data_IF_178038282029
#
_entry.id   IF_178038282029
#
_cell.length_a   1.000
_cell.length_b   1.000
_cell.length_c   1.000
_cell.angle_alpha   90.00
_cell.angle_beta   90.00
_cell.angle_gamma   90.00
#
_symmetry.space_group_name_H-M   'P 1'
#
loop_
_entity.id
_entity.type
_entity.pdbx_description
1 polymer ?
#
# COMPACT_ATOMS: atom_id res chain seq x y z
N UNK A 1 14.51 -31.04 48.32
CA UNK A 1 13.54 -30.42 47.54
C UNK A 1 14.38 -28.70 47.18
N UNK A 2 14.83 -28.63 45.84
CA UNK A 2 15.69 -27.39 45.51
C UNK A 2 14.39 -26.13 45.16
N UNK A 3 13.91 -25.32 45.03
CA UNK A 3 12.92 -24.34 44.67
C UNK A 3 13.83 -23.54 43.43
N UNK A 4 13.07 -24.33 42.43
CA UNK A 4 13.55 -23.33 41.23
C UNK A 4 12.69 -22.24 41.12
N UNK A 5 13.98 -21.04 41.42
CA UNK A 5 13.62 -19.30 41.45
C UNK A 5 13.09 -19.34 39.92
N UNK A 6 11.74 -18.69 39.82
CA UNK A 6 11.14 -18.15 38.68
C UNK A 6 11.62 -17.23 37.91
N UNK A 7 12.29 -17.58 36.73
CA UNK A 7 13.09 -16.47 35.94
C UNK A 7 11.32 -15.62 35.00
N UNK A 8 10.97 -15.99 35.58
CA UNK A 8 9.42 -15.73 34.76
C UNK A 8 9.62 -13.79 34.87
N UNK A 9 9.94 -12.99 35.86
CA UNK A 9 9.49 -11.73 36.17
C UNK A 9 10.65 -11.34 35.46
N UNK A 10 12.06 -11.15 35.66
CA UNK A 10 12.91 -10.72 34.95
C UNK A 10 12.56 -11.04 33.14
N UNK A 11 12.34 -11.66 32.42
CA UNK A 11 12.06 -11.87 31.37
C UNK A 11 10.77 -11.21 30.98
N UNK A 12 9.59 -11.38 31.72
CA UNK A 12 8.13 -9.69 31.11
C UNK A 12 8.85 -8.80 31.46
N UNK A 13 9.45 -7.99 32.28
CA UNK A 13 10.58 -6.64 32.31
C UNK A 13 10.76 -6.27 31.02
N UNK A 14 12.10 -7.38 30.82
CA UNK A 14 12.63 -7.23 29.26
C UNK A 14 11.84 -6.88 27.97
N UNK A 15 10.75 -7.97 27.89
CA UNK A 15 9.89 -8.28 27.13
C UNK A 15 9.26 -6.99 27.36
N UNK A 16 8.81 -6.56 27.88
CA UNK A 16 7.64 -5.18 28.05
C UNK A 16 8.13 -3.53 27.66
N UNK A 17 9.99 -3.62 28.42
CA UNK A 17 10.72 -2.76 27.44
C UNK A 17 11.60 -2.75 26.14
N UNK A 18 10.99 -3.60 25.47
CA UNK A 18 11.68 -4.15 24.27
C UNK A 18 10.47 -3.87 23.37
N UNK A 19 9.33 -3.97 23.57
CA UNK A 19 7.90 -3.90 23.65
C UNK A 19 7.66 -2.34 23.32
N UNK A 20 7.38 -1.77 24.13
CA UNK A 20 7.68 -0.13 24.59
C UNK A 20 8.61 0.77 23.45
N UNK A 21 10.34 0.10 23.62
CA UNK A 21 10.44 1.06 22.46
C UNK A 21 10.47 0.78 21.01
N UNK A 22 9.82 -0.50 20.77
CA UNK A 22 9.57 -0.60 19.37
C UNK A 22 8.18 -0.11 19.03
N UNK A 23 7.59 -0.05 20.06
CA UNK A 23 6.22 0.61 20.00
C UNK A 23 6.14 2.83 20.06
N UNK A 24 7.25 2.91 21.12
CA UNK A 24 7.31 4.60 21.37
C UNK A 24 7.07 5.18 19.70
N UNK A 25 6.89 4.89 18.26
CA UNK A 25 6.12 5.86 17.62
C UNK A 25 4.95 5.80 17.56
N UNK A 26 4.00 5.00 18.50
CA UNK A 26 2.70 4.93 18.83
C UNK A 26 1.98 5.69 20.10
N UNK A 27 1.89 6.90 20.88
CA UNK A 27 1.93 7.37 21.79
C UNK A 27 1.27 6.67 22.75
N UNK A 28 -0.29 6.09 22.06
CA UNK A 28 -1.15 5.58 23.12
C UNK A 28 -0.39 3.99 23.94
N UNK A 29 0.06 3.70 23.12
CA UNK A 29 0.42 1.87 23.51
C UNK A 29 2.00 1.87 24.14
N UNK A 30 2.90 3.22 24.02
CA UNK A 30 4.60 2.64 24.42
C UNK A 30 4.00 3.40 26.45
N UNK A 31 3.16 4.33 26.28
CA UNK A 31 3.13 4.55 27.66
C UNK A 31 2.37 3.77 29.46
N UNK A 32 1.82 3.00 28.50
CA UNK A 32 1.20 1.74 29.60
C UNK A 32 2.38 0.97 29.82
N UNK A 33 2.82 0.03 28.48
CA UNK A 33 4.19 -0.65 28.68
C UNK A 33 5.32 0.23 29.33
N UNK A 34 5.32 0.96 29.16
CA UNK A 34 6.79 1.66 29.77
C UNK A 34 6.48 1.77 31.27
N UNK A 35 5.07 2.19 31.71
CA UNK A 35 5.09 2.20 33.59
C UNK A 35 5.07 0.52 34.10
N UNK A 36 4.63 -0.11 32.83
CA UNK A 36 4.53 -1.60 33.61
C UNK A 36 6.00 -1.99 33.55
N UNK A 37 6.54 -2.44 32.70
CA UNK A 37 8.15 -2.27 32.74
C UNK A 37 8.75 -1.67 33.75
N UNK A 38 8.91 -0.78 34.26
CA UNK A 38 9.52 0.17 34.98
C UNK A 38 8.95 -0.67 36.79
N UNK A 39 7.82 -0.76 36.59
CA UNK A 39 7.70 -1.62 38.06
C UNK A 39 7.47 -3.12 37.82
N UNK A 40 7.80 -3.56 37.02
CA UNK A 40 8.03 -4.93 37.13
C UNK A 40 9.43 -5.05 37.34
N UNK A 41 10.63 -4.09 36.73
CA UNK A 41 11.74 -4.30 37.49
C UNK A 41 12.00 -3.30 38.36
N UNK A 42 11.30 -2.49 39.47
CA UNK A 42 11.58 -2.21 40.61
C UNK A 42 10.97 -3.14 41.49
N UNK A 43 10.17 -4.06 41.48
CA UNK A 43 8.98 -5.28 41.98
C UNK A 43 10.78 -6.32 41.98
N UNK A 44 11.50 -6.61 40.87
CA UNK A 44 12.49 -7.29 40.51
C UNK A 44 13.64 -6.84 41.54
N UNK A 45 13.73 -5.62 41.54
CA UNK A 45 15.11 -5.28 42.48
C UNK A 45 14.82 -5.18 44.02
N UNK A 46 13.23 -4.86 44.36
CA UNK A 46 13.00 -5.31 45.56
C UNK A 46 13.33 -6.69 46.29
N UNK A 47 13.30 -7.72 45.50
CA UNK A 47 13.39 -8.89 46.02
C UNK A 47 14.58 -9.37 46.13
N UNK A 48 15.92 -8.77 45.81
CA UNK A 48 17.32 -9.47 45.49
C UNK A 48 17.50 -10.67 45.22
N UNK A 49 18.55 -11.07 43.92
CA UNK A 49 19.75 -10.46 43.79
C UNK A 49 20.01 -9.25 42.42
N UNK A 50 20.95 -8.38 41.88
CA UNK A 50 20.96 -8.13 40.78
C UNK A 50 21.22 -8.52 39.69
N UNK A 51 20.31 -9.33 38.82
CA UNK A 51 20.34 -9.82 37.57
C UNK A 51 20.94 -8.86 36.97
N UNK A 52 21.71 -9.01 35.64
CA UNK A 52 21.87 -7.96 34.75
C UNK A 52 20.36 -7.69 33.67
N UNK A 53 19.32 -8.13 33.70
CA UNK A 53 18.35 -8.49 32.78
C UNK A 53 17.19 -7.23 33.35
N UNK A 54 16.95 -7.03 34.25
CA UNK A 54 16.03 -5.67 34.83
C UNK A 54 16.71 -4.32 34.67
N UNK A 55 17.74 -4.58 34.27
CA UNK A 55 19.09 -3.19 34.22
C UNK A 55 18.42 -2.62 33.13
N UNK A 56 18.68 -3.44 31.95
CA UNK A 56 18.78 -3.30 30.72
C UNK A 56 17.16 -2.99 30.30
N UNK A 57 15.99 -4.25 30.72
CA UNK A 57 14.64 -3.50 30.56
C UNK A 57 14.35 -1.76 30.78
N UNK A 58 15.10 -1.23 32.31
CA UNK A 58 15.16 -0.34 32.77
C UNK A 58 15.74 0.93 31.98
N UNK A 59 17.31 0.73 31.25
CA UNK A 59 17.84 1.52 30.47
C UNK A 59 16.17 1.86 28.72
N UNK A 60 15.82 0.55 28.41
CA UNK A 60 15.04 0.48 27.31
C UNK A 60 13.48 1.52 27.63
N UNK A 61 13.39 1.66 29.10
CA UNK A 61 12.18 2.21 28.88
C UNK A 61 12.68 3.82 29.40
N UNK A 62 13.50 4.19 29.89
CA UNK A 62 14.00 5.63 30.10
C UNK A 62 14.33 6.18 28.65
N UNK A 63 14.91 5.00 27.75
CA UNK A 63 14.89 5.48 25.92
C UNK A 63 13.61 5.87 25.27
N UNK A 64 12.57 5.15 25.62
CA UNK A 64 11.03 5.50 25.09
C UNK A 64 10.44 6.47 25.43
N UNK A 65 10.41 7.03 26.89
CA UNK A 65 10.42 8.40 27.20
C UNK A 65 10.79 9.40 26.52
N UNK A 66 12.41 9.56 26.25
CA UNK A 66 12.91 10.08 25.79
C UNK A 66 12.44 10.64 24.51
N UNK A 67 12.30 9.61 23.91
CA UNK A 67 11.84 9.46 21.87
C UNK A 67 10.20 10.03 22.17
N UNK A 68 9.62 9.67 23.11
CA UNK A 68 8.48 10.29 23.40
C UNK A 68 8.04 11.80 23.29
N UNK A 69 9.14 12.58 24.35
CA UNK A 69 9.32 13.80 24.61
C UNK A 69 9.79 14.49 23.43
N UNK A 70 10.60 14.04 23.18
CA UNK A 70 11.58 14.66 21.75
C UNK A 70 10.27 14.48 20.76
N UNK A 71 9.95 13.80 20.34
CA UNK A 71 8.71 13.63 19.27
C UNK A 71 7.72 14.99 19.84
N UNK A 72 7.44 14.98 21.39
CA UNK A 72 6.27 16.35 21.72
C UNK A 72 6.90 17.26 21.60
N UNK A 73 7.90 17.66 21.74
CA UNK A 73 8.76 19.14 21.73
C UNK A 73 8.82 19.42 19.89
N UNK A 74 8.94 18.55 19.26
CA UNK A 74 9.12 18.62 17.71
C UNK A 74 7.64 18.92 17.45
N UNK A 75 6.74 18.22 17.82
CA UNK A 75 5.66 18.54 17.16
C UNK A 75 4.73 19.98 17.75
N UNK A 76 4.86 20.56 18.88
CA UNK A 76 5.05 21.67 19.12
C UNK A 76 4.79 22.80 18.46
N UNK A 77 6.25 22.99 18.06
CA UNK A 77 7.08 23.66 17.12
C UNK A 77 6.15 23.64 15.91
N UNK A 78 5.84 23.08 15.03
CA UNK A 78 5.03 22.42 13.84
C UNK A 78 3.65 23.16 13.85
N UNK A 79 2.98 22.65 15.18
CA UNK A 79 1.45 23.38 15.13
C UNK A 79 1.77 24.42 15.05
N UNK A 80 2.85 24.94 16.14
CA UNK A 80 2.61 27.07 16.29
C UNK A 80 3.28 27.73 14.66
N UNK A 81 4.06 27.04 14.08
CA UNK A 81 4.17 27.22 12.31
C UNK A 81 3.05 26.98 11.73
N UNK A 82 2.29 26.81 12.21
CA UNK A 82 1.00 25.98 11.06
C UNK A 82 -0.25 27.42 11.59
N UNK A 83 0.23 28.06 12.73
CA UNK A 83 -1.07 29.14 13.11
C UNK A 83 -0.91 30.59 12.83
N UNK A 84 0.49 30.52 12.06
CA UNK A 84 0.46 32.05 10.93
C UNK A 84 -0.68 32.31 9.64
N UNK A 85 -1.39 33.33 10.33
CA UNK A 85 -2.81 33.70 9.26
C UNK A 85 -2.51 33.60 8.16
N UNK A 86 -1.28 34.11 7.93
CA UNK A 86 -1.43 34.35 6.03
C UNK A 86 -1.89 33.20 5.13
N UNK A 87 -1.46 32.22 5.47
CA UNK A 87 -1.79 30.51 4.21
C UNK A 87 -3.62 30.75 4.06
N UNK A 88 -4.11 30.66 5.51
CA UNK A 88 -5.52 30.21 5.23
C UNK A 88 -6.25 31.46 4.78
N UNK A 89 -5.74 32.74 4.68
CA UNK A 89 -6.11 33.92 4.01
C UNK A 89 -5.96 33.65 2.69
N UNK A 90 -5.06 33.15 2.56
CA UNK A 90 -4.88 32.98 0.71
C UNK A 90 -5.25 32.00 0.37
N UNK A 91 -5.71 30.74 0.63
CA UNK A 91 -6.74 30.22 0.43
C UNK A 91 -8.20 30.66 0.06
N UNK A 92 -8.27 31.01 1.22
CA UNK A 92 -10.19 31.71 1.19
C UNK A 92 -10.10 32.48 -0.47
N UNK A 93 -9.18 33.45 -0.79
CA UNK A 93 -9.41 34.44 -1.35
C UNK A 93 -9.08 33.63 -3.07
N UNK A 94 -8.29 32.40 -3.22
CA UNK A 94 -8.27 31.55 -4.54
C UNK A 94 -9.75 30.81 -4.39
N UNK A 95 -10.36 29.97 -3.41
CA UNK A 95 -11.65 29.73 -3.69
C UNK A 95 -12.65 30.59 -3.69
N UNK A 96 -12.82 31.95 -3.43
CA UNK A 96 -14.15 32.51 -3.91
C UNK A 96 -13.83 33.37 -5.52
N UNK A 97 -12.37 33.14 -6.06
CA UNK A 97 -11.88 33.35 -7.63
C UNK A 97 -12.71 32.49 -8.11
N UNK A 98 -12.49 31.15 -7.80
CA UNK A 98 -12.66 29.90 -8.37
C UNK A 98 -14.15 29.59 -8.65
N UNK A 99 -15.51 30.15 -7.61
CA UNK A 99 -16.40 30.19 -7.54
C UNK A 99 -17.06 31.09 -8.37
N UNK A 100 -16.61 32.00 -8.42
CA UNK A 100 -16.70 33.64 -9.29
C UNK A 100 -16.88 33.14 -11.12
N UNK A 101 -15.41 32.33 -11.22
CA UNK A 101 -15.36 31.96 -12.86
C UNK A 101 -16.47 31.08 -13.33
N UNK A 102 -16.64 29.65 -12.42
CA UNK A 102 -17.72 28.78 -12.67
C UNK A 102 -19.23 29.55 -12.99
N UNK A 103 -19.63 30.56 -12.24
CA UNK A 103 -20.66 31.58 -11.92
C UNK A 103 -21.00 31.89 -13.92
N UNK A 104 -19.81 32.72 -14.07
CA UNK A 104 -19.82 33.19 -15.39
C UNK A 104 -19.93 32.25 -16.73
N UNK A 105 -19.46 31.01 -16.67
CA UNK A 105 -19.60 29.74 -18.10
C UNK A 105 -21.11 29.21 -17.55
N UNK A 106 -21.54 29.52 -16.38
CA UNK A 106 -23.02 28.79 -16.66
C UNK A 106 -24.31 29.73 -17.37
N UNK A 107 -24.12 31.31 -17.25
CA UNK A 107 -24.97 31.90 -17.74
C UNK A 107 -24.76 32.36 -18.93
N UNK A 108 -23.60 31.83 -19.82
CA UNK A 108 -23.04 31.53 -20.97
C UNK A 108 -23.82 30.59 -21.80
N UNK A 109 -23.88 29.36 -21.24
CA UNK A 109 -24.92 28.10 -21.74
C UNK A 109 -26.00 28.68 -22.01
N UNK A 110 -26.76 28.72 -20.55
CA UNK A 110 -28.49 29.22 -20.19
C UNK A 110 -28.71 30.45 -21.66
N UNK A 111 -27.52 31.21 -22.13
CA UNK A 111 -27.73 32.25 -22.97
C UNK A 111 -28.16 31.58 -24.67
N UNK A 112 -27.09 30.32 -25.07
CA UNK A 112 -27.33 29.41 -26.45
C UNK A 112 -28.38 28.54 -26.27
N UNK A 113 -29.14 27.87 -25.17
CA UNK A 113 -30.24 27.48 -24.84
C UNK A 113 -31.33 27.71 -25.55
N UNK A 114 -31.09 29.59 -25.24
CA UNK A 114 -32.84 29.92 -25.56
C UNK A 114 -33.20 30.11 -26.94
N UNK A 115 -32.10 30.07 -28.13
CA UNK A 115 -31.95 31.02 -29.65
C UNK A 115 -32.90 29.50 -30.18
N UNK A 116 -32.62 28.41 -29.85
CA UNK A 116 -33.11 27.02 -30.85
C UNK A 116 -34.56 26.49 -30.54
N UNK A 117 -35.37 26.58 -31.22
CA UNK A 117 -36.88 26.60 -31.39
C UNK A 117 -36.82 25.64 -32.31
N UNK A 118 -37.35 24.15 -31.82
CA UNK A 118 -38.56 23.25 -32.41
C UNK A 118 -38.08 23.36 -33.91
N UNK A 119 -38.47 21.67 -33.94
CA UNK A 119 -39.16 20.66 -34.74
C UNK A 119 -39.00 19.15 -34.28
N UNK A 120 -39.77 18.39 -33.74
CA UNK A 120 -40.47 17.32 -33.99
C UNK A 120 -40.02 16.10 -35.02
N UNK A 121 -40.26 14.75 -34.42
CA UNK A 121 -41.17 13.97 -34.80
C UNK A 121 -40.41 12.55 -33.90
N UNK A 122 -41.59 11.69 -33.22
CA UNK A 122 -42.33 10.45 -33.01
C UNK A 122 -41.18 9.21 -33.19
N UNK A 123 -41.57 8.95 -31.66
CA UNK A 123 -41.01 7.47 -31.50
C UNK A 123 -41.59 6.39 -32.82
N UNK A 124 -41.49 5.22 -33.02
CA UNK A 124 -41.45 3.82 -32.37
C UNK A 124 -40.48 2.80 -33.04
N UNK A 125 -40.60 1.62 -32.18
CA UNK A 125 -40.31 0.60 -32.59
C UNK A 125 -38.87 -0.10 -32.48
N UNK A 126 -38.78 -1.03 -30.95
CA UNK A 126 -37.06 -1.76 -31.19
C UNK A 126 -38.08 -3.04 -31.81
N UNK A 127 -36.89 -3.63 -32.03
CA UNK A 127 -36.88 -5.42 -32.40
C UNK A 127 -35.30 -5.65 -32.91
N UNK A 128 -35.41 -6.60 -31.75
CA UNK A 128 -34.30 -7.37 -31.51
C UNK A 128 -33.21 -7.60 -32.06
N UNK A 129 -31.70 -7.55 -31.77
CA UNK A 129 -30.70 -8.00 -32.25
C UNK A 129 -30.01 -8.69 -31.05
N UNK A 130 -29.70 -9.93 -30.81
CA UNK A 130 -28.99 -11.09 -30.04
C UNK A 130 -28.21 -10.22 -28.96
N UNK A 131 -28.13 -10.63 -28.02
CA UNK A 131 -26.47 -10.47 -26.84
C UNK A 131 -26.08 -11.50 -27.66
N UNK A 132 -24.54 -11.40 -28.14
CA UNK A 132 -23.57 -12.04 -28.09
C UNK A 132 -22.80 -11.33 -27.29
N UNK A 133 -22.65 -12.12 -26.28
CA UNK A 133 -21.33 -12.52 -25.33
C UNK A 133 -20.00 -12.64 -25.78
N UNK A 134 -19.16 -11.30 -26.86
CA UNK A 134 -18.05 -11.14 -27.08
C UNK A 134 -17.46 -10.58 -26.25
N UNK A 135 -16.69 -11.23 -25.40
CA UNK A 135 -15.95 -10.17 -24.53
C UNK A 135 -14.85 -9.81 -26.06
N UNK A 136 -14.86 -8.43 -25.45
CA UNK A 136 -14.05 -7.71 -26.83
C UNK A 136 -12.46 -7.32 -25.99
N UNK A 137 -11.75 -8.47 -26.43
CA UNK A 137 -10.51 -8.06 -26.37
C UNK A 137 -10.05 -6.90 -26.84
N UNK A 138 -10.21 -5.75 -26.24
CA UNK A 138 -9.42 -4.37 -27.30
C UNK A 138 -7.78 -5.19 -26.88
N UNK A 139 -6.87 -5.30 -28.27
CA UNK A 139 -5.61 -5.86 -28.42
C UNK A 139 -4.57 -4.61 -27.76
N UNK A 140 -4.55 -5.07 -26.16
CA UNK A 140 -3.62 -3.57 -25.68
C UNK A 140 -2.46 -4.40 -26.35
N UNK A 141 -1.37 -3.24 -26.65
CA UNK A 141 -0.09 -3.73 -26.66
C UNK A 141 0.98 -4.26 -25.23
N UNK A 142 1.41 -5.48 -25.36
CA UNK A 142 1.87 -5.82 -24.51
C UNK A 142 3.45 -4.97 -24.39
N UNK A 143 3.91 -4.74 -22.89
CA UNK A 143 4.78 -3.85 -22.66
C UNK A 143 5.94 -4.84 -23.34
N UNK A 144 7.16 -3.86 -23.97
CA UNK A 144 8.55 -4.43 -24.27
C UNK A 144 9.18 -4.45 -23.17
N UNK A 145 9.48 -3.62 -22.48
CA UNK A 145 10.41 -3.45 -21.17
C UNK A 145 10.33 -3.50 -19.69
N UNK A 146 10.53 -4.00 -19.34
CA UNK A 146 10.22 -4.73 -18.04
C UNK A 146 10.58 -3.56 -16.85
N UNK A 147 11.21 -2.52 -16.98
CA UNK A 147 11.82 -1.37 -16.52
C UNK A 147 10.96 -0.01 -16.88
N UNK A 148 9.92 -0.42 -18.08
CA UNK A 148 8.44 0.51 -17.97
C UNK A 148 7.89 0.44 -16.38
N UNK A 149 7.83 -0.47 -15.82
CA UNK A 149 6.91 -0.98 -14.59
C UNK A 149 5.41 -1.16 -15.02
N UNK A 150 5.28 -1.35 -16.69
CA UNK A 150 3.77 -1.49 -16.71
C UNK A 150 3.75 -2.99 -17.18
N UNK A 151 2.49 -3.50 -16.45
CA UNK A 151 1.99 -4.83 -17.01
C UNK A 151 0.40 -4.57 -17.26
N UNK A 152 -0.05 -6.28 -18.38
CA UNK A 152 -1.59 -6.44 -18.04
C UNK A 152 -2.08 -7.22 -16.76
N UNK A 153 -2.56 -6.56 -16.33
CA UNK A 153 -3.67 -7.16 -15.27
C UNK A 153 -5.18 -7.65 -15.20
N UNK A 154 -5.54 -8.38 -15.58
CA UNK A 154 -7.05 -8.89 -15.56
C UNK A 154 -7.12 -8.46 -17.07
N UNK A 155 -6.60 -8.70 -18.35
CA UNK A 155 -6.68 -8.22 -19.65
C UNK A 155 -6.90 -6.02 -19.80
N UNK A 156 -6.26 -5.73 -18.97
CA UNK A 156 -6.29 -4.03 -18.79
C UNK A 156 -5.34 -3.72 -18.48
N UNK A 157 -4.07 -3.19 -19.17
CA UNK A 157 -2.68 -2.50 -19.37
C UNK A 157 -2.85 -1.50 -17.67
N UNK A 158 -1.83 -1.26 -16.88
CA UNK A 158 -1.30 -0.49 -15.67
C UNK A 158 -0.16 -0.25 -15.96
N UNK A 159 -0.15 1.03 -14.82
CA UNK A 159 1.86 1.05 -14.39
C UNK A 159 1.64 1.28 -13.14
N UNK A 160 3.14 0.71 -12.65
CA UNK A 160 3.19 1.75 -11.67
C UNK A 160 2.86 3.39 -11.80
N UNK A 161 2.67 3.64 -10.15
CA UNK A 161 2.15 4.86 -9.88
C UNK A 161 0.97 5.14 -10.68
N UNK A 162 0.54 4.89 -11.00
CA UNK A 162 -1.08 4.15 -11.31
C UNK A 162 -2.01 4.96 -10.00
N UNK A 163 -3.52 5.50 -10.53
CA UNK A 163 -3.85 5.80 -9.56
C UNK A 163 -4.59 4.29 -8.84
N UNK A 164 -5.13 4.57 -8.15
CA UNK A 164 -6.48 3.10 -6.77
C UNK A 164 -7.16 3.38 -7.79
N UNK A 165 -7.82 4.61 -8.25
CA UNK A 165 -8.83 4.45 -8.57
C UNK A 165 -9.81 3.57 -9.73
N UNK A 166 -8.18 3.48 -10.98
CA UNK A 166 -8.24 2.86 -11.98
C UNK A 166 -8.49 1.10 -11.94
N UNK A 167 -8.02 0.65 -10.62
CA UNK A 167 -8.40 -0.68 -10.20
C UNK A 167 -9.83 -0.80 -9.70
N UNK A 168 -10.04 0.36 -9.38
CA UNK A 168 -11.36 0.44 -8.49
C UNK A 168 -12.85 0.64 -9.11
N UNK A 169 -12.14 1.01 -10.22
CA UNK A 169 -13.18 1.35 -11.45
C UNK A 169 -13.13 -0.48 -12.23
N UNK A 170 -11.81 -0.86 -12.35
CA UNK A 170 -12.01 -2.56 -12.88
C UNK A 170 -12.62 -3.73 -11.92
N UNK A 171 -12.80 -3.00 -10.78
CA UNK A 171 -13.70 -4.03 -9.90
C UNK A 171 -13.07 -4.90 -8.59
N UNK A 172 -12.03 -3.90 -8.50
CA UNK A 172 -10.96 -3.97 -7.15
C UNK A 172 -10.90 -3.37 -6.03
N UNK A 173 -10.56 -3.61 -4.94
CA UNK A 173 -11.53 -3.24 -3.82
C UNK A 173 -10.56 -3.46 -2.59
N UNK A 174 -10.62 -2.92 -1.53
CA UNK A 174 -9.73 -3.13 -0.17
C UNK A 174 -10.55 -2.26 1.24
N UNK A 175 -10.49 -3.54 2.11
CA UNK A 175 -11.23 -3.26 3.30
C UNK A 175 -10.39 -2.73 4.05
N UNK A 176 -10.98 -0.68 4.19
CA UNK A 176 -9.88 0.11 5.06
C UNK A 176 -10.12 -0.35 6.66
N UNK A 177 -11.05 -1.09 6.80
CA UNK A 177 -11.19 -1.38 8.67
C UNK A 177 -10.13 -2.62 8.71
N UNK A 178 -9.85 -3.85 7.87
CA UNK A 178 -8.95 -4.56 8.46
C UNK A 178 -7.34 -3.95 9.11
N UNK A 179 -7.03 -2.19 8.05
CA UNK A 179 -5.69 -1.80 8.43
C UNK A 179 -6.11 -0.89 9.88
N UNK A 180 -7.14 -0.85 9.86
CA UNK A 180 -7.57 0.14 11.12
C UNK A 180 -7.69 1.02 10.51
N UNK A 181 -7.93 1.61 9.83
CA UNK A 181 -8.06 2.89 8.65
C UNK A 181 -9.75 3.09 8.53
N UNK A 182 -10.13 4.41 8.77
CA UNK A 182 -11.31 4.95 8.14
C UNK A 182 -11.59 5.63 7.34
N UNK A 183 -12.95 6.74 6.52
CA UNK A 183 -12.37 7.32 5.82
C UNK A 183 -11.59 8.89 5.91
N UNK A 184 -11.30 8.78 7.29
CA UNK A 184 -11.06 10.35 7.40
C UNK A 184 -9.30 9.61 7.22
N UNK A 185 -9.21 8.76 6.99
CA UNK A 185 -7.56 8.24 6.74
C UNK A 185 -6.77 8.79 5.59
N UNK A 186 -5.97 9.42 5.98
CA UNK A 186 -5.27 10.15 4.28
C UNK A 186 -3.52 10.03 4.87
N UNK A 187 -2.78 10.14 3.46
CA UNK A 187 -1.46 10.11 2.98
C UNK A 187 -0.92 11.71 3.06
N UNK A 188 -0.56 12.42 3.95
CA UNK A 188 0.65 13.50 3.58
C UNK A 188 1.52 13.25 2.24
N UNK A 189 1.91 14.33 1.52
CA UNK A 189 2.84 14.66 0.29
C UNK A 189 4.07 13.58 0.65
N UNK A 190 4.09 12.17 -0.39
CA UNK A 190 5.14 11.56 -0.89
C UNK A 190 4.65 10.42 0.83
N UNK A 191 3.91 10.48 1.83
CA UNK A 191 3.62 9.41 2.35
C UNK A 191 3.08 8.29 1.36
N UNK A 192 3.96 6.88 2.18
CA UNK A 192 3.52 5.51 1.76
C UNK A 192 2.94 4.39 2.84
N UNK A 193 2.22 3.69 2.18
CA UNK A 193 1.75 2.73 2.80
C UNK A 193 2.52 1.77 3.22
N UNK A 194 2.29 0.68 3.79
CA UNK A 194 3.06 -0.91 3.58
C UNK A 194 2.58 -1.06 1.78
N UNK A 195 3.19 -2.22 1.23
CA UNK A 195 3.07 -3.19 0.14
C UNK A 195 1.96 -4.02 0.64
N UNK A 196 1.25 -3.89 1.66
CA UNK A 196 0.67 -4.98 2.12
C UNK A 196 -1.41 -4.88 2.26
N UNK A 197 -1.79 -3.84 1.55
CA UNK A 197 -2.72 -3.67 1.38
C UNK A 197 -3.45 -4.73 0.13
N UNK A 198 -4.19 -5.64 0.86
CA UNK A 198 -4.98 -6.68 0.08
C UNK A 198 -6.15 -6.56 -1.20
N UNK A 199 -5.76 -6.47 -1.72
CA UNK A 199 -7.00 -5.98 -2.95
C UNK A 199 -7.86 -7.24 -3.13
N UNK A 200 -9.13 -7.11 -2.87
CA UNK A 200 -10.40 -8.13 -3.37
C UNK A 200 -11.09 -8.11 -4.46
N UNK A 201 -11.50 -8.97 -5.22
CA UNK A 201 -12.32 -9.13 -6.19
C UNK A 201 -13.02 -10.47 -5.91
N UNK A 202 -14.24 -10.70 -6.23
CA UNK A 202 -15.22 -11.86 -6.20
C UNK A 202 -15.40 -12.95 -7.50
N UNK A 203 -14.13 -12.62 -8.31
CA UNK A 203 -14.38 -13.50 -9.49
C UNK A 203 -13.10 -14.34 -9.42
N UNK A 204 -12.25 -13.71 -8.44
CA UNK A 204 -10.63 -14.97 -8.63
C UNK A 204 -10.48 -14.93 -6.61
N UNK A 205 -9.46 -16.08 -7.17
CA UNK A 205 -8.61 -15.92 -5.12
C UNK A 205 -7.35 -15.75 -5.06
N UNK A 206 -7.09 -15.05 -6.03
CA UNK A 206 -5.63 -15.32 -5.90
C UNK A 206 -5.29 -14.00 -5.03
N UNK A 207 -3.82 -14.21 -4.19
CA UNK A 207 -3.59 -13.07 -3.27
C UNK A 207 -3.04 -11.55 -4.74
N UNK A 208 -3.47 -10.76 -4.20
CA UNK A 208 -2.92 -9.66 -4.44
C UNK A 208 -2.93 -8.39 -3.67
N UNK A 209 -1.50 -7.78 -3.10
CA UNK A 209 -1.15 -6.90 -2.42
C UNK A 209 -0.55 -5.47 -3.26
N UNK A 210 -1.16 -4.64 -2.59
CA UNK A 210 -0.64 -3.05 -3.07
C UNK A 210 -0.20 -2.23 -2.34
N UNK A 211 0.94 -1.14 -2.09
CA UNK A 211 1.28 -0.19 -1.64
C UNK A 211 0.83 1.12 -2.23
N UNK A 212 0.14 2.20 -1.59
CA UNK A 212 -0.25 3.39 -2.06
C UNK A 212 0.70 4.57 -1.69
N UNK A 213 0.80 5.28 -2.50
CA UNK A 213 1.84 6.65 -2.08
C UNK A 213 0.44 7.80 -2.46
N UNK A 214 1.28 8.77 -1.84
CA UNK A 214 0.69 10.14 -2.20
C UNK A 214 1.72 11.02 -2.97
N UNK A 215 1.17 10.83 -4.25
CA UNK A 215 2.24 12.01 -5.24
C UNK A 215 1.93 13.15 -5.35
N UNK A 216 1.02 13.27 -4.62
CA UNK A 216 0.61 15.18 -4.90
C UNK A 216 0.94 15.78 -4.00
N UNK A 217 0.98 17.50 -3.98
CA UNK A 217 1.57 18.31 -3.28
C UNK A 217 0.64 18.57 -2.03
N UNK A 218 -0.33 17.95 -1.76
CA UNK A 218 -1.35 18.29 -1.27
C UNK A 218 -1.83 16.72 0.01
N UNK A 219 -2.52 17.01 0.63
CA UNK A 219 -2.85 15.78 1.75
C UNK A 219 -4.11 14.88 0.61
N UNK A 220 -3.71 13.76 0.66
CA UNK A 220 -5.18 12.56 -0.51
C UNK A 220 -5.50 11.25 0.70
N UNK A 221 -6.67 11.69 0.00
CA UNK A 221 -7.15 9.93 0.75
C UNK A 221 -6.52 9.28 0.48
N UNK A 222 -6.14 7.97 1.04
CA UNK A 222 -6.05 6.70 0.50
C UNK A 222 -6.09 5.70 -0.61
N UNK A 223 -7.64 6.29 -1.29
CA UNK A 223 -8.33 5.49 -2.55
C UNK A 223 -7.64 6.56 -3.85
N UNK A 224 -7.38 7.89 -3.48
CA UNK A 224 -6.89 8.96 -4.20
C UNK A 224 -4.88 8.74 -4.81
N UNK A 225 -4.80 7.86 -3.89
CA UNK A 225 -3.66 7.63 -4.30
C UNK A 225 -2.81 6.97 -5.01
N UNK A 226 -1.59 7.14 -5.37
CA UNK A 226 -1.26 6.08 -6.70
C UNK A 226 -0.09 4.87 -6.17
N UNK A 227 -0.46 3.66 -6.88
CA UNK A 227 0.84 1.96 -6.39
C UNK A 227 1.77 2.50 -6.84
N UNK A 228 3.00 2.38 -5.54
CA UNK A 228 3.95 2.12 -6.10
C UNK A 228 4.44 0.48 -5.55
N UNK A 229 3.62 -0.05 -5.19
CA UNK A 229 4.52 -1.82 -5.04
C UNK A 229 2.94 -2.37 -5.65
N UNK A 230 3.07 -3.21 -6.21
CA UNK A 230 2.05 -4.32 -7.10
C UNK A 230 2.67 -5.60 -6.94
N UNK A 231 1.41 -6.39 -6.41
CA UNK A 231 2.12 -8.31 -6.08
C UNK A 231 0.60 -8.72 -6.23
N UNK A 232 1.20 -9.93 -7.15
CA UNK A 232 0.50 -10.77 -7.40
C UNK A 232 1.02 -11.87 -6.84
N UNK A 233 0.20 -13.08 -6.77
CA UNK A 233 0.10 -14.41 -6.64
C UNK A 233 -0.63 -15.36 -6.54
N UNK A 234 -0.44 -16.42 -7.64
CA UNK A 234 -1.54 -17.39 -7.93
C UNK A 234 -0.91 -18.43 -7.47
N UNK A 235 0.05 -18.88 -6.74
CA UNK A 235 0.21 -20.47 -6.28
C UNK A 235 -0.61 -20.93 -6.27
N UNK A 236 -1.29 -20.77 -5.60
CA UNK A 236 -2.79 -21.64 -4.97
C UNK A 236 -3.73 -21.16 -5.08
N UNK A 237 -3.83 -20.36 -6.37
CA UNK A 237 -5.12 -20.12 -6.60
C UNK A 237 -5.74 -20.89 -7.18
N UNK A 238 -7.06 -21.30 -7.06
CA UNK A 238 -8.06 -22.07 -8.05
C UNK A 238 -8.57 -21.36 -9.05
N UNK A 239 -8.67 -20.19 -8.86
CA UNK A 239 -9.29 -19.31 -9.99
C UNK A 239 -8.48 -17.75 -10.10
N UNK A 240 -6.99 -18.13 -10.57
CA UNK A 240 -6.02 -17.33 -10.74
C UNK A 240 -6.71 -15.76 -11.58
N UNK A 241 -5.68 -14.86 -11.23
CA UNK A 241 -5.89 -13.89 -12.17
C UNK A 241 -5.11 -13.76 -13.19
N UNK A 242 -5.25 -13.48 -14.27
CA UNK A 242 -4.26 -13.19 -15.47
C UNK A 242 -3.49 -12.13 -15.45
N UNK A 243 -2.09 -12.21 -16.16
CA UNK A 243 -1.52 -10.80 -15.96
C UNK A 243 -0.31 -11.43 -16.99
N UNK A 244 0.04 -10.31 -17.56
CA UNK A 244 0.85 -10.23 -18.47
C UNK A 244 2.07 -9.31 -18.52
N UNK A 245 3.39 -9.26 -18.10
CA UNK A 245 4.24 -8.75 -18.31
C UNK A 245 5.37 -7.95 -19.06
N UNK A 246 6.13 -7.44 -19.21
CA UNK A 246 6.96 -6.91 -20.52
C UNK A 246 7.43 -8.64 -21.45
N UNK A 247 7.69 -8.41 -22.91
CA UNK A 247 8.09 -9.43 -23.69
C UNK A 247 6.89 -10.85 -23.44
N UNK A 248 5.92 -10.54 -23.62
CA UNK A 248 4.74 -11.30 -22.80
C UNK A 248 5.06 -12.28 -21.87
N UNK A 249 6.31 -12.11 -20.85
CA UNK A 249 6.27 -13.07 -19.59
C UNK A 249 4.70 -13.15 -18.72
N UNK A 250 4.46 -14.06 -18.43
CA UNK A 250 3.02 -14.22 -17.91
C UNK A 250 3.19 -15.52 -16.97
N UNK A 251 1.71 -15.87 -16.55
CA UNK A 251 1.40 -16.71 -15.31
C UNK A 251 2.03 -18.32 -16.52
N UNK A 252 3.17 -18.79 -15.78
CA UNK A 252 3.07 -20.58 -16.28
C UNK A 252 4.39 -20.28 -17.06
N UNK A 253 4.84 -18.95 -17.08
CA UNK A 253 6.34 -18.82 -18.32
C UNK A 253 7.38 -19.71 -17.22
N UNK A 254 8.46 -20.06 -18.03
CA UNK A 254 9.66 -20.63 -17.36
C UNK A 254 10.71 -20.07 -17.19
N UNK A 255 11.78 -20.51 -16.55
CA UNK A 255 12.79 -19.25 -15.99
C UNK A 255 14.10 -19.26 -17.49
N UNK A 256 14.03 -19.80 -18.20
CA UNK A 256 14.27 -19.93 -19.60
C UNK A 256 13.85 -19.09 -20.86
N UNK A 257 12.13 -18.74 -20.40
CA UNK A 257 11.56 -17.72 -21.20
C UNK A 257 11.94 -15.96 -20.29
N UNK A 258 11.97 -16.87 -19.02
CA UNK A 258 12.16 -15.06 -18.24
C UNK A 258 13.44 -14.97 -18.15
N UNK A 259 14.62 -15.69 -18.76
CA UNK A 259 16.11 -14.92 -18.85
C UNK A 259 16.00 -14.75 -20.14
N UNK A 260 15.44 -14.74 -21.45
CA UNK A 260 15.20 -14.87 -22.88
C UNK A 260 14.88 -13.05 -22.94
N UNK A 261 14.06 -12.98 -22.03
CA UNK A 261 13.23 -11.72 -21.88
C UNK A 261 14.22 -10.82 -21.57
N UNK A 262 14.56 -11.21 -20.24
CA UNK A 262 15.01 -9.97 -19.22
C UNK A 262 16.06 -9.92 -19.15
N UNK A 263 17.19 -11.02 -19.44
CA UNK A 263 18.67 -11.44 -18.93
C UNK A 263 18.32 -12.21 -17.58
N UNK A 264 20.14 -11.80 -17.20
CA UNK A 264 20.61 -12.85 -15.96
C UNK A 264 19.74 -12.02 -15.26
N UNK A 265 19.23 -12.67 -13.63
CA UNK A 265 18.40 -11.64 -12.68
C UNK A 265 19.63 -10.87 -11.43
N UNK A 266 19.67 -10.38 -10.69
CA UNK A 266 20.33 -9.53 -9.81
C UNK A 266 20.84 -10.24 -9.09
N UNK A 267 19.64 -11.11 -8.72
CA UNK A 267 19.44 -11.56 -7.05
C UNK A 267 18.92 -13.06 -7.18
N UNK A 268 18.87 -13.78 -6.35
CA UNK A 268 18.71 -15.23 -6.58
C UNK A 268 18.17 -15.68 -5.14
N UNK A 269 16.91 -15.81 -4.62
CA UNK A 269 16.50 -16.89 -3.72
C UNK A 269 15.84 -18.27 -3.73
N UNK A 270 16.56 -18.85 -2.86
CA UNK A 270 15.27 -20.64 -3.12
C UNK A 270 14.86 -20.47 -1.52
N UNK A 271 13.26 -21.27 -1.44
CA UNK A 271 12.58 -21.21 -0.48
C UNK A 271 12.70 -22.32 -0.22
N UNK A 272 13.21 -23.32 0.50
CA UNK A 272 13.26 -24.75 0.54
C UNK A 272 12.22 -25.13 1.10
N UNK A 273 11.52 -24.92 1.81
CA UNK A 273 9.81 -25.32 2.46
C UNK A 273 8.89 -25.04 1.75
N UNK A 274 8.83 -24.43 0.34
CA UNK A 274 7.71 -23.90 -0.37
C UNK A 274 8.35 -24.34 -1.54
N UNK A 275 9.58 -24.95 -1.63
CA UNK A 275 10.59 -25.33 -3.26
C UNK A 275 10.03 -23.96 -4.39
N UNK A 276 10.24 -23.24 -4.60
CA UNK A 276 10.50 -22.39 -5.38
C UNK A 276 11.49 -21.60 -5.36
N UNK A 277 12.14 -20.85 -6.75
CA UNK A 277 13.17 -19.97 -6.52
C UNK A 277 12.09 -18.43 -6.86
N UNK A 278 12.50 -17.67 -5.93
CA UNK A 278 12.50 -15.93 -6.33
C UNK A 278 13.97 -15.64 -7.10
N UNK A 279 13.49 -14.77 -8.04
CA UNK A 279 14.42 -13.87 -9.44
C UNK A 279 14.00 -12.29 -8.82
N UNK A 280 14.98 -11.66 -8.69
CA UNK A 280 15.25 -10.33 -9.23
C UNK A 280 15.73 -9.73 -9.77
N UNK A 281 15.19 -9.01 -10.63
CA UNK A 281 15.57 -7.67 -11.34
C UNK A 281 15.78 -5.84 -10.34
N UNK A 282 16.79 -6.03 -10.76
CA UNK A 282 16.41 -4.68 -10.31
C UNK A 282 17.22 -3.07 -11.08
N UNK A 283 16.72 -1.93 -11.01
CA UNK A 283 17.33 -1.06 -11.53
C UNK A 283 18.46 -0.14 -11.15
N UNK A 284 19.39 0.65 -11.07
CA UNK A 284 19.67 1.79 -10.46
C UNK A 284 18.81 2.95 -10.29
N UNK A 285 17.90 3.05 -10.98
CA UNK A 285 16.48 3.73 -9.80
C UNK A 285 15.58 3.42 -8.62
N UNK A 286 16.13 2.22 -8.50
CA UNK A 286 15.41 1.37 -7.63
C UNK A 286 13.96 0.71 -7.39
N UNK A 287 13.80 0.67 -8.89
CA UNK A 287 12.54 -0.42 -9.69
C UNK A 287 13.11 -1.69 -9.56
N UNK A 288 12.44 -2.33 -9.08
CA UNK A 288 12.38 -3.44 -8.41
C UNK A 288 11.45 -4.56 -9.05
N UNK A 289 11.43 -5.73 -9.96
CA UNK A 289 10.46 -6.58 -10.64
C UNK A 289 11.22 -7.96 -9.59
N UNK A 290 10.79 -8.83 -9.18
CA UNK A 290 10.43 -10.04 -8.47
C UNK A 290 9.79 -11.05 -9.12
N UNK A 291 10.34 -11.86 -9.52
CA UNK A 291 9.53 -13.44 -9.97
C UNK A 291 9.69 -14.27 -9.27
N UNK A 292 8.71 -15.05 -9.09
CA UNK A 292 8.47 -16.42 -8.27
C UNK A 292 7.84 -17.82 -9.50
N UNK A 293 8.91 -18.82 -9.33
CA UNK A 293 8.72 -19.58 -10.12
C UNK A 293 8.92 -20.93 -9.23
N UNK A 294 8.04 -21.74 -9.16
CA UNK A 294 8.34 -23.15 -8.73
C UNK A 294 8.67 -24.28 -9.30
N UNK A 295 9.15 -25.20 -7.89
CA UNK A 295 10.04 -26.26 -9.26
C UNK A 295 9.03 -27.08 -9.84
N UNK A 296 7.85 -27.39 -8.81
CA UNK A 296 6.94 -27.65 -10.08
C UNK A 296 7.29 -27.22 -11.59
N UNK A 297 7.34 -28.14 -12.59
CA UNK A 297 7.30 -27.78 -14.15
C UNK A 297 6.00 -27.74 -14.35
N UNK A 298 4.84 -27.85 -13.57
CA UNK A 298 3.43 -27.63 -14.26
C UNK A 298 2.62 -26.07 -14.31
N UNK A 299 3.42 -25.37 -13.02
CA UNK A 299 3.17 -24.07 -12.44
C UNK A 299 4.18 -22.99 -13.19
N UNK A 300 5.23 -23.33 -13.42
CA UNK A 300 6.28 -21.83 -14.15
C UNK A 300 6.26 -20.90 -13.09
N UNK A 301 6.47 -19.97 -13.75
CA UNK A 301 5.89 -18.14 -13.04
C UNK A 301 4.77 -18.46 -12.56
N UNK A 302 4.68 -18.38 -11.44
CA UNK A 302 3.08 -17.62 -10.46
C UNK A 302 2.59 -16.76 -9.62
N UNK A 303 4.08 -16.01 -9.32
CA UNK A 303 3.67 -14.50 -9.21
C UNK A 303 4.77 -13.61 -9.61
N UNK A 304 4.39 -11.84 -9.44
CA UNK A 304 5.52 -11.45 -9.56
C UNK A 304 5.01 -10.09 -8.51
N UNK A 305 6.38 -9.42 -8.40
CA UNK A 305 6.35 -8.14 -7.85
C UNK A 305 6.78 -7.19 -8.26
N UNK A 306 6.25 -5.54 -8.61
CA UNK A 306 6.60 -4.39 -9.09
C UNK A 306 6.68 -3.55 -7.45
N UNK A 307 8.12 -2.98 -7.59
CA UNK A 307 8.37 -2.00 -6.57
C UNK A 307 8.95 -1.08 -6.95
N UNK A 308 8.78 0.32 -6.76
CA UNK A 308 9.65 1.11 -7.06
C UNK A 308 10.03 2.27 -5.43
N UNK A 309 10.91 2.11 -4.99
CA UNK A 309 11.19 2.94 -3.58
C UNK A 309 11.60 4.66 -4.14
#
# INVERSE_FOLDING_TARGET
MEKKESKVLPLLSLIFGIASLLTSCIIFVSLPSAVASIVLAIISFVKKKPVPMPIIGLFCSFGSIIAVIVIALVGTTISTALSSNGIIESAKEASEKTLSTLQEEEDIFNDLESKNSVSKIEENVIENTSIDNTTSSVNQEVPSDWKSGEFIFDGKKYKLFDKYSNFELAGWSFDMAKYGYDDSYVLNSKQKTYGTIDLENSNYDADIWIGLINNESTVSTIKQCAIWSFDVDNAFADKPVSFTLANGIKNGSTLAEVKAAYGEPSDTYYADSLNYWEYTYETESNLELRLTIYDDITKGLTSFVYKQY
#
